data_IF_115670727534
#
_entry.id   IF_115670727534
#
_cell.length_a   1.000
_cell.length_b   1.000
_cell.length_c   1.000
_cell.angle_alpha   90.00
_cell.angle_beta   90.00
_cell.angle_gamma   90.00
#
_symmetry.space_group_name_H-M   'P 1'
#
loop_
_entity.id
_entity.type
_entity.pdbx_description
1 polymer ?
#
# COMPACT_ATOMS: atom_id res chain seq x y z
N UNK A 1 0.45 -41.87 4.74
CA UNK A 1 1.21 -41.47 3.83
C UNK A 1 1.06 -40.11 3.41
N UNK A 2 1.86 -39.23 4.13
CA UNK A 2 1.77 -37.71 3.81
C UNK A 2 2.28 -37.65 2.28
N UNK A 3 2.03 -37.11 1.67
CA UNK A 3 2.65 -36.33 -0.10
C UNK A 3 3.09 -35.42 0.70
N UNK A 4 4.50 -35.67 0.08
CA UNK A 4 5.66 -34.37 0.51
C UNK A 4 4.92 -33.26 -0.56
N UNK A 5 5.17 -32.16 -0.08
CA UNK A 5 3.90 -30.63 -0.51
C UNK A 5 4.76 -30.71 -1.83
N UNK A 6 4.40 -30.37 -2.71
CA UNK A 6 5.09 -30.06 -4.03
C UNK A 6 6.20 -28.92 -4.01
N UNK A 7 7.43 -29.12 -4.64
CA UNK A 7 8.12 -27.37 -4.66
C UNK A 7 7.55 -26.18 -4.88
N UNK A 8 6.53 -26.57 -5.73
CA UNK A 8 5.60 -25.47 -6.29
C UNK A 8 4.84 -25.02 -5.06
N UNK A 9 4.01 -25.74 -4.36
CA UNK A 9 3.10 -25.28 -3.24
C UNK A 9 3.65 -24.50 -2.54
N UNK A 10 4.70 -25.11 -1.34
CA UNK A 10 5.53 -24.49 -0.92
C UNK A 10 5.91 -23.31 -1.28
N UNK A 11 6.32 -22.96 -2.64
CA UNK A 11 7.04 -21.73 -2.93
C UNK A 11 5.97 -20.79 -3.15
N UNK A 12 4.77 -20.95 -3.66
CA UNK A 12 3.32 -20.43 -3.70
C UNK A 12 2.81 -20.17 -2.00
N UNK A 13 2.84 -20.82 -1.32
CA UNK A 13 2.71 -20.71 0.39
C UNK A 13 3.34 -19.35 0.51
N UNK A 14 4.83 -19.69 0.03
CA UNK A 14 5.88 -18.25 0.53
C UNK A 14 5.00 -16.71 0.39
N UNK A 15 5.09 -17.12 -1.26
CA UNK A 15 5.11 -15.98 -1.95
C UNK A 15 3.47 -15.19 -1.46
N UNK A 16 2.30 -16.10 -1.40
CA UNK A 16 1.25 -15.55 -0.35
C UNK A 16 1.32 -14.88 0.43
N UNK A 17 1.49 -15.47 1.30
CA UNK A 17 2.14 -15.12 2.84
C UNK A 17 2.94 -13.55 2.80
N UNK A 18 3.90 -13.66 1.99
CA UNK A 18 4.35 -12.18 1.91
C UNK A 18 3.67 -11.58 1.07
N UNK A 19 3.14 -11.67 0.29
CA UNK A 19 2.04 -10.75 -0.17
C UNK A 19 0.82 -9.79 0.59
N UNK A 20 0.39 -11.34 1.76
CA UNK A 20 -0.80 -10.38 2.72
C UNK A 20 0.06 -10.17 3.90
N UNK A 21 1.49 -10.30 4.23
CA UNK A 21 2.23 -9.64 5.05
C UNK A 21 2.69 -8.24 4.60
N UNK A 22 2.97 -7.66 3.32
CA UNK A 22 2.92 -6.47 2.52
C UNK A 22 1.57 -5.40 2.79
N UNK A 23 0.18 -6.77 2.46
CA UNK A 23 -1.07 -5.81 2.29
C UNK A 23 -1.14 -5.46 3.58
N UNK A 24 -0.60 -6.26 5.03
CA UNK A 24 -1.13 -5.80 6.61
C UNK A 24 -0.25 -4.36 6.85
N UNK A 25 0.69 -4.47 6.43
CA UNK A 25 2.14 -3.49 6.35
C UNK A 25 1.69 -2.17 5.43
N UNK A 26 0.97 -2.40 4.61
CA UNK A 26 0.82 -0.77 3.66
C UNK A 26 -0.68 -0.39 4.65
N UNK A 27 -1.91 -1.10 5.06
CA UNK A 27 -2.92 -0.90 5.55
C UNK A 27 -2.10 -0.31 6.91
N UNK A 28 -1.46 -0.52 7.68
CA UNK A 28 -0.71 0.16 9.11
C UNK A 28 0.18 1.18 9.05
N UNK A 29 0.96 1.20 7.80
CA UNK A 29 1.49 2.14 7.44
C UNK A 29 1.07 3.54 6.92
N UNK A 30 -0.31 2.82 5.82
CA UNK A 30 -1.21 4.16 5.69
C UNK A 30 -2.17 4.30 6.50
N UNK A 31 -2.40 3.75 7.60
CA UNK A 31 -3.36 4.52 8.64
C UNK A 31 -2.72 5.32 9.57
N UNK A 32 -1.23 5.23 9.71
CA UNK A 32 0.24 6.05 10.43
C UNK A 32 0.01 7.30 9.97
N UNK A 33 0.32 7.07 8.66
CA UNK A 33 0.30 8.89 7.40
C UNK A 33 -1.32 9.14 7.15
N UNK A 34 -2.11 8.43 7.37
CA UNK A 34 -3.19 8.91 7.16
C UNK A 34 -3.34 10.03 8.84
N UNK A 35 -3.06 9.79 10.00
CA UNK A 35 -3.55 10.28 11.13
C UNK A 35 -2.18 11.46 11.40
N UNK A 36 -1.62 10.96 10.56
CA UNK A 36 0.13 12.53 10.62
C UNK A 36 -0.99 13.22 9.44
N UNK A 37 -1.28 13.41 8.27
CA UNK A 37 -2.02 14.18 7.10
C UNK A 37 -2.91 14.85 8.09
N UNK A 38 -4.11 14.23 8.83
CA UNK A 38 -5.24 14.69 9.52
C UNK A 38 -4.49 16.00 10.64
N UNK A 39 -3.51 15.37 11.89
CA UNK A 39 -2.89 16.51 12.28
C UNK A 39 -2.06 17.77 11.42
N UNK A 40 -1.41 17.76 10.59
CA UNK A 40 -1.01 18.68 10.28
C UNK A 40 -1.97 19.50 9.88
N UNK A 41 -3.19 18.91 9.09
CA UNK A 41 -4.56 19.45 8.61
C UNK A 41 -5.31 20.08 9.33
N UNK A 42 -5.24 19.67 10.82
CA UNK A 42 -5.51 20.34 11.40
C UNK A 42 -4.80 21.97 12.35
N UNK A 43 -3.71 21.48 11.98
CA UNK A 43 -2.30 22.55 12.21
C UNK A 43 -3.13 23.95 10.87
N UNK A 44 -2.93 23.54 9.80
CA UNK A 44 -3.33 24.42 9.10
C UNK A 44 -4.25 25.02 9.00
N UNK A 45 -5.38 24.13 9.22
CA UNK A 45 -7.18 24.59 9.86
C UNK A 45 -6.72 26.17 10.81
N UNK A 46 -6.43 25.64 11.92
CA UNK A 46 -6.25 26.89 12.67
C UNK A 46 -5.11 28.31 12.56
N UNK A 47 -4.39 27.41 11.73
CA UNK A 47 -3.48 28.66 11.04
C UNK A 47 -4.73 29.87 10.31
N UNK A 48 -5.58 29.23 9.42
CA UNK A 48 -6.49 29.53 8.84
C UNK A 48 -7.64 30.66 9.28
N UNK A 49 -8.09 30.43 10.87
CA UNK A 49 -8.47 30.63 11.45
C UNK A 49 -8.42 32.22 12.44
N UNK A 50 -7.00 32.27 12.29
CA UNK A 50 -5.94 33.96 12.44
C UNK A 50 -5.40 34.11 11.18
N UNK A 51 -5.70 33.77 10.12
CA UNK A 51 -5.25 34.65 9.39
C UNK A 51 -5.84 36.78 9.03
N UNK A 52 -4.44 37.36 9.09
CA UNK A 52 -5.05 38.60 8.99
C UNK A 52 -4.81 39.19 7.88
N UNK A 53 -4.41 38.97 6.49
CA UNK A 53 -4.47 39.33 5.41
C UNK A 53 -4.57 37.89 4.57
N UNK A 54 -5.43 38.55 2.89
CA UNK A 54 -5.68 37.14 1.77
C UNK A 54 -4.40 36.89 1.79
N UNK A 55 -3.07 37.52 2.15
CA UNK A 55 -2.09 36.59 1.52
C UNK A 55 -1.81 35.10 2.00
N UNK A 56 -1.91 35.21 3.19
CA UNK A 56 -1.54 34.43 4.30
C UNK A 56 -2.72 33.41 4.26
N UNK A 57 -4.08 33.64 3.57
CA UNK A 57 -5.19 32.64 3.75
C UNK A 57 -5.03 31.82 2.72
N UNK A 58 -4.70 32.69 1.56
CA UNK A 58 -4.24 31.78 0.34
C UNK A 58 -3.06 30.43 0.14
N UNK A 59 -2.08 31.69 0.90
CA UNK A 59 -0.62 30.45 1.11
C UNK A 59 -1.33 29.09 1.81
N UNK A 60 -1.77 29.56 2.82
CA UNK A 60 -2.65 28.60 4.47
C UNK A 60 -3.71 27.61 3.62
N UNK A 61 -4.62 27.96 2.73
CA UNK A 61 -5.62 26.75 1.39
C UNK A 61 -4.74 26.42 0.72
N UNK A 62 -3.22 26.85 0.20
CA UNK A 62 -2.48 26.33 -0.95
C UNK A 62 -1.88 25.30 -0.28
N UNK A 63 -1.44 25.12 0.83
CA UNK A 63 -0.44 24.47 1.63
C UNK A 63 -1.67 22.93 2.10
N UNK A 64 -2.61 23.17 2.38
CA UNK A 64 -3.62 22.83 3.30
C UNK A 64 -4.12 21.49 1.15
N UNK A 65 -4.58 22.26 0.42
CA UNK A 65 -4.70 21.45 -0.83
C UNK A 65 -3.19 20.52 -1.31
N UNK A 66 -2.23 20.82 -0.84
CA UNK A 66 -0.89 20.64 -1.19
C UNK A 66 -0.58 18.88 -0.17
N UNK A 67 -1.01 19.22 1.23
CA UNK A 67 -0.72 18.17 1.75
C UNK A 67 -1.78 17.25 1.75
N UNK A 68 -3.50 17.60 1.58
CA UNK A 68 -3.95 16.07 0.64
C UNK A 68 -3.69 15.41 -0.46
N UNK A 69 -3.16 16.47 -1.04
CA UNK A 69 -2.89 15.37 -2.95
C UNK A 69 -1.69 14.83 -2.58
N UNK A 70 -0.52 15.41 -1.66
CA UNK A 70 1.05 14.78 -1.67
C UNK A 70 1.04 14.01 -0.54
N UNK A 71 0.03 14.13 0.51
CA UNK A 71 0.27 13.17 1.75
C UNK A 71 -1.08 12.32 2.09
N UNK A 72 -2.15 12.79 1.75
CA UNK A 72 -3.23 12.15 2.42
C UNK A 72 -3.73 10.97 1.13
N UNK A 73 -3.68 11.34 0.33
CA UNK A 73 -3.67 10.91 -1.12
C UNK A 73 -3.12 9.32 -1.30
N UNK A 74 -1.72 9.49 -1.32
CA UNK A 74 -0.76 8.47 -0.75
C UNK A 74 -0.92 7.33 -0.39
N UNK A 75 -1.40 8.00 0.98
CA UNK A 75 -1.79 7.09 2.71
C UNK A 75 -3.06 6.42 2.36
N UNK A 76 -4.00 6.73 1.44
CA UNK A 76 -5.56 6.30 1.21
C UNK A 76 -5.14 5.50 0.35
N UNK A 77 -4.64 5.66 -0.82
CA UNK A 77 -3.68 4.75 -1.54
C UNK A 77 -3.46 3.27 -0.99
N UNK A 78 -2.19 3.47 -0.14
CA UNK A 78 -1.63 2.43 0.37
C UNK A 78 -2.69 1.43 1.96
N UNK A 79 -3.85 1.97 2.20
CA UNK A 79 -4.33 1.06 2.59
C UNK A 79 -5.34 0.33 2.11
N UNK A 80 -6.01 0.98 0.76
CA UNK A 80 -6.84 0.42 -0.38
C UNK A 80 -5.95 -0.51 -1.07
N UNK A 81 -4.80 -0.65 -1.66
CA UNK A 81 -4.13 -1.48 -1.79
C UNK A 81 -3.71 -2.92 -0.83
N UNK A 82 -3.34 -2.14 0.41
CA UNK A 82 -3.04 -3.24 1.29
C UNK A 82 -4.22 -3.92 1.32
N UNK A 83 -5.80 -3.62 1.44
CA UNK A 83 -6.58 -4.33 2.10
C UNK A 83 -6.54 -5.08 0.53
N UNK A 84 -6.33 -5.01 -0.87
CA UNK A 84 -6.49 -5.79 -2.02
C UNK A 84 -5.37 -6.74 -1.65
N UNK A 85 -4.31 -6.46 -1.44
CA UNK A 85 -3.31 -7.39 -1.40
C UNK A 85 -3.55 -8.62 -0.03
N UNK A 86 -4.21 -8.82 1.09
CA UNK A 86 -4.62 -9.51 1.87
C UNK A 86 -5.46 -10.51 1.60
N UNK A 87 -6.42 -10.04 0.33
CA UNK A 87 -7.61 -11.04 -0.17
C UNK A 87 -6.59 -11.90 -1.18
N UNK A 88 -5.59 -11.56 -1.86
CA UNK A 88 -4.61 -12.89 -2.72
C UNK A 88 -5.01 -12.38 -4.18
N UNK A 89 -5.28 -11.31 -4.68
CA UNK A 89 -5.70 -10.96 -5.86
C UNK A 89 -5.43 -12.01 -7.03
N UNK A 90 -5.86 -11.75 -8.22
CA UNK A 90 -5.49 -12.33 -9.09
C UNK A 90 -4.09 -11.15 -9.28
N UNK A 91 -3.09 -12.25 -9.69
CA UNK A 91 -1.61 -11.98 -10.42
C UNK A 91 -1.28 -10.69 -10.84
N UNK A 92 -2.20 -10.13 -11.68
CA UNK A 92 -2.03 -8.73 -12.61
C UNK A 92 -2.73 -8.08 -11.84
N UNK A 93 -3.54 -7.85 -11.16
CA UNK A 93 -4.03 -7.11 -9.91
C UNK A 93 -2.90 -7.20 -8.64
N UNK A 94 -2.48 -8.32 -8.64
CA UNK A 94 -1.62 -7.58 -7.59
C UNK A 94 -0.17 -7.36 -7.70
N UNK A 95 -0.14 -8.12 -8.78
CA UNK A 95 1.27 -6.76 -9.72
C UNK A 95 1.13 -5.19 -9.58
N UNK A 96 0.09 -4.56 -10.13
CA UNK A 96 -0.15 -3.44 -9.98
C UNK A 96 -0.63 -2.60 -8.69
N UNK A 97 -0.35 -3.24 -7.86
CA UNK A 97 -0.96 -3.17 -5.90
C UNK A 97 0.42 -3.00 -5.37
N UNK A 98 1.22 -3.69 -6.20
CA UNK A 98 2.67 -4.00 -6.01
C UNK A 98 3.29 -3.01 -5.93
N UNK A 99 3.28 -2.66 -7.58
CA UNK A 99 3.60 -1.38 -8.09
C UNK A 99 3.26 0.00 -7.80
N UNK A 100 2.05 0.29 -7.55
CA UNK A 100 1.65 1.71 -6.46
C UNK A 100 2.44 1.51 -5.12
N UNK A 101 2.75 0.50 -4.12
CA UNK A 101 3.42 0.78 -3.01
C UNK A 101 4.67 0.42 -3.39
N UNK A 102 5.44 0.48 -4.40
CA UNK A 102 6.40 0.56 -5.02
C UNK A 102 6.67 2.14 -4.90
N UNK A 103 6.14 2.66 -5.94
CA UNK A 103 5.72 4.55 -5.70
C UNK A 103 5.87 4.90 -4.83
N UNK A 104 4.80 4.78 -4.18
CA UNK A 104 4.36 5.49 -2.87
C UNK A 104 5.32 5.51 -1.70
N UNK A 105 5.98 3.84 -1.90
CA UNK A 105 7.06 3.62 -0.36
C UNK A 105 8.22 4.58 -0.81
N UNK A 106 8.90 4.37 -1.96
CA UNK A 106 9.96 5.82 -2.69
C UNK A 106 10.32 7.05 -1.96
N UNK A 107 8.52 7.05 -1.96
CA UNK A 107 8.63 8.62 -1.48
C UNK A 107 8.47 8.82 -0.14
N UNK A 108 7.87 7.87 0.81
CA UNK A 108 7.42 8.32 1.95
C UNK A 108 7.57 6.92 2.87
N UNK A 109 7.93 6.09 2.12
CA UNK A 109 8.03 4.49 3.31
C UNK A 109 8.97 3.30 3.24
N UNK A 110 10.10 3.91 3.23
CA UNK A 110 11.15 2.49 3.36
C UNK A 110 10.54 0.97 3.41
N UNK A 111 9.97 0.55 4.45
CA UNK A 111 9.38 -0.70 4.62
C UNK A 111 8.65 -1.09 3.43
N UNK A 112 7.50 -0.49 3.53
CA UNK A 112 6.54 -0.83 2.15
C UNK A 112 7.63 -0.93 0.67
N UNK A 113 8.43 -0.20 0.36
CA UNK A 113 9.35 0.02 -0.70
C UNK A 113 9.88 -1.48 -0.45
N UNK A 114 10.64 -2.03 0.65
CA UNK A 114 11.33 -3.09 0.64
C UNK A 114 10.54 -4.37 0.17
N UNK A 115 9.51 -4.64 1.12
CA UNK A 115 8.27 -5.46 1.07
C UNK A 115 8.11 -5.63 -0.83
N UNK A 116 7.26 -4.34 -1.02
CA UNK A 116 7.09 -4.15 -2.76
C UNK A 116 8.38 -4.84 -3.61
N UNK A 117 9.40 -4.56 -3.25
CA UNK A 117 10.77 -5.43 -4.15
C UNK A 117 10.82 -6.55 -3.85
N UNK A 118 10.45 -6.93 -2.77
CA UNK A 118 10.69 -8.37 -1.97
C UNK A 118 9.47 -9.26 -3.08
N UNK A 119 8.13 -8.34 -2.95
CA UNK A 119 7.34 -9.53 -3.44
C UNK A 119 7.07 -9.28 -5.81
N UNK A 120 7.88 -8.15 -6.01
CA UNK A 120 7.90 -8.15 -7.16
C UNK A 120 8.51 -9.37 -7.74
N UNK A 121 10.06 -9.75 -6.71
CA UNK A 121 11.08 -11.20 -7.44
C UNK A 121 9.95 -11.97 -7.07
N UNK A 122 8.86 -12.24 -6.40
CA UNK A 122 8.30 -13.19 -5.90
C UNK A 122 7.05 -13.70 -6.54
N UNK A 123 6.63 -12.63 -7.93
CA UNK A 123 5.51 -12.62 -8.14
C UNK A 123 4.75 -13.81 -9.10
N UNK A 124 6.50 -14.41 -10.13
CA UNK A 124 6.35 -15.20 -11.00
C UNK A 124 5.91 -16.26 -10.13
N UNK A 125 6.78 -17.09 -8.78
CA UNK A 125 5.87 -18.08 -7.56
C UNK A 125 4.52 -18.06 -7.37
N UNK A 126 4.16 -16.51 -7.34
CA UNK A 126 2.92 -16.68 -7.00
C UNK A 126 1.82 -16.73 -8.22
N UNK A 127 2.32 -16.40 -9.29
CA UNK A 127 1.39 -16.29 -10.71
C UNK A 127 1.24 -17.88 -10.94
N UNK A 128 2.34 -18.92 -10.77
CA UNK A 128 2.40 -20.05 -11.09
C UNK A 128 1.55 -21.03 -10.02
N UNK A 129 1.64 -20.57 -8.84
CA UNK A 129 0.62 -21.61 -8.17
C UNK A 129 -0.65 -20.98 -7.84
N UNK A 130 -1.03 -20.04 -8.22
CA UNK A 130 -2.66 -19.35 -8.32
C UNK A 130 -3.08 -20.00 -9.21
N UNK A 131 -2.27 -20.33 -10.70
CA UNK A 131 -3.18 -20.93 -11.68
C UNK A 131 -3.29 -22.73 -11.33
N UNK A 132 -2.23 -22.78 -10.56
CA UNK A 132 -2.58 -24.44 -10.23
C UNK A 132 -3.96 -24.90 -9.03
N UNK A 133 -3.98 -23.81 -8.09
CA UNK A 133 -5.27 -23.41 -7.83
C UNK A 133 -6.25 -23.31 -7.76
N UNK A 134 -6.52 -22.50 -8.62
CA UNK A 134 -7.90 -21.83 -9.07
C UNK A 134 -7.99 -23.01 -10.69
N UNK A 135 -7.52 -23.85 -11.09
CA UNK A 135 -7.84 -25.09 -11.97
C UNK A 135 -8.14 -25.86 -11.41
N UNK A 136 -7.97 -26.16 -9.89
CA UNK A 136 -8.43 -27.42 -8.81
C UNK A 136 -9.79 -27.43 -8.30
N UNK A 137 -10.48 -25.87 -8.54
CA UNK A 137 -11.77 -25.41 -7.68
C UNK A 137 -12.86 -24.77 -8.91
N UNK A 138 -12.52 -25.72 -10.16
CA UNK A 138 -13.31 -25.74 -10.59
C UNK A 138 -13.99 -27.35 -10.82
#
# INVERSE_FOLDING_TARGET
MTKTPDITEIMYTRAASSLKTHGILAIVFGGLGLLGGLIFSVFIGLGLGFSESSDDFFGLTAALTLTFIFWTLPHIYLIVSGYYLVKQPVPSVAKTLIIINLVVGAFWNLVILIFAIINLTQLREYAAGYAHRHNYQQ
#
